data_IF_667107471069
#
_entry.id   IF_667107471069
#
_cell.length_a   1.000
_cell.length_b   1.000
_cell.length_c   1.000
_cell.angle_alpha   90.00
_cell.angle_beta   90.00
_cell.angle_gamma   90.00
#
_symmetry.space_group_name_H-M   'P 1'
#
loop_
_entity.id
_entity.type
_entity.pdbx_description
1 polymer ?
#
# COMPACT_ATOMS: atom_id res chain seq x y z
N UNK A 1 -30.20 28.60 21.94
CA UNK A 1 -30.00 28.29 20.85
C UNK A 1 -30.40 29.80 20.12
N UNK A 2 -30.96 30.89 20.97
CA UNK A 2 -31.35 31.72 20.15
C UNK A 2 -30.20 32.77 19.74
N UNK A 3 -29.15 32.37 20.20
CA UNK A 3 -27.59 33.19 20.34
C UNK A 3 -27.14 32.44 18.59
N UNK A 4 -26.66 31.28 18.29
CA UNK A 4 -26.64 30.71 16.93
C UNK A 4 -27.67 31.49 15.96
N UNK A 5 -28.61 32.07 15.83
CA UNK A 5 -29.53 32.09 15.20
C UNK A 5 -29.99 34.14 14.87
N UNK A 6 -28.84 34.41 16.09
CA UNK A 6 -28.83 36.17 15.99
C UNK A 6 -27.65 36.47 14.79
N UNK A 7 -27.86 37.21 13.56
CA UNK A 7 -26.81 37.79 12.48
C UNK A 7 -25.66 38.55 13.62
N UNK A 8 -26.54 39.31 14.10
CA UNK A 8 -25.15 40.31 15.54
C UNK A 8 -24.33 39.34 15.80
N UNK A 9 -24.38 38.14 16.05
CA UNK A 9 -23.32 37.09 16.91
C UNK A 9 -22.07 36.99 15.66
N UNK A 10 -22.47 36.20 14.81
CA UNK A 10 -22.29 36.04 13.56
C UNK A 10 -21.14 37.55 12.51
N UNK A 11 -21.20 38.50 12.82
CA UNK A 11 -20.63 40.12 11.93
C UNK A 11 -19.94 40.11 13.35
N UNK A 12 -19.87 39.95 14.82
CA UNK A 12 -18.70 40.39 15.63
C UNK A 12 -17.94 39.11 15.60
N UNK A 13 -18.21 38.21 15.30
CA UNK A 13 -17.13 37.38 15.19
C UNK A 13 -16.39 37.52 13.99
N UNK A 14 -17.16 38.08 12.95
CA UNK A 14 -16.08 38.54 11.56
C UNK A 14 -15.22 39.51 11.96
N UNK A 15 -15.83 40.56 12.57
CA UNK A 15 -15.19 41.98 12.96
C UNK A 15 -13.80 41.64 14.01
N UNK A 16 -14.31 40.42 15.00
CA UNK A 16 -13.30 40.35 15.78
C UNK A 16 -11.69 39.93 15.18
N UNK A 17 -12.66 38.67 14.57
CA UNK A 17 -11.34 37.89 13.61
C UNK A 17 -10.39 38.82 12.37
N UNK A 18 -11.56 39.84 11.73
CA UNK A 18 -10.57 40.52 11.16
C UNK A 18 -10.06 41.73 11.41
N UNK A 19 -9.59 42.42 12.62
CA UNK A 19 -9.41 43.49 13.27
C UNK A 19 -7.74 43.09 13.46
N UNK A 20 -7.88 41.73 13.81
CA UNK A 20 -6.15 41.02 14.80
C UNK A 20 -5.70 39.70 13.03
N UNK A 21 -5.97 40.49 11.89
CA UNK A 21 -5.85 39.84 10.81
C UNK A 21 -4.27 38.08 10.91
N UNK A 22 -3.23 39.29 10.99
CA UNK A 22 -1.94 38.33 11.67
C UNK A 22 -1.79 37.51 12.58
N UNK A 23 -2.81 37.71 13.88
CA UNK A 23 -2.57 36.56 15.07
C UNK A 23 -3.58 35.71 14.36
N UNK A 24 -5.05 36.28 14.13
CA UNK A 24 -5.77 35.20 13.66
C UNK A 24 -5.25 33.99 12.46
N UNK A 25 -4.47 34.29 11.56
CA UNK A 25 -4.12 33.40 10.80
C UNK A 25 -3.04 32.58 11.32
N UNK A 26 -1.86 33.01 12.00
CA UNK A 26 -1.04 32.52 13.03
C UNK A 26 -1.77 31.05 13.40
N UNK A 27 -2.53 31.92 14.56
CA UNK A 27 -3.47 30.84 15.49
C UNK A 27 -4.10 29.49 14.62
N UNK A 28 -4.75 29.82 13.54
CA UNK A 28 -5.54 28.75 12.30
C UNK A 28 -4.63 28.35 11.53
N UNK A 29 -3.38 28.47 11.06
CA UNK A 29 -2.22 27.69 11.09
C UNK A 29 -1.75 26.41 11.98
N UNK A 30 -1.52 27.13 13.64
CA UNK A 30 -1.16 26.20 14.48
C UNK A 30 -2.39 24.92 14.56
N UNK A 31 -3.69 25.14 14.82
CA UNK A 31 -4.34 24.47 14.36
C UNK A 31 -4.78 23.27 13.32
N UNK A 32 -4.65 24.42 12.48
CA UNK A 32 -4.62 23.36 10.77
C UNK A 32 -3.82 22.71 10.57
N UNK A 33 -2.59 23.21 11.10
CA UNK A 33 -1.44 21.84 10.91
C UNK A 33 -1.37 20.63 11.85
N UNK A 34 -2.52 20.62 12.64
CA UNK A 34 -2.46 19.02 13.44
C UNK A 34 -3.36 18.73 12.54
N UNK A 35 -4.48 18.68 12.07
CA UNK A 35 -5.36 18.22 10.92
C UNK A 35 -4.45 17.51 9.50
N UNK A 36 -3.81 18.93 9.22
CA UNK A 36 -3.18 18.79 8.06
C UNK A 36 -2.11 17.15 8.30
N UNK A 37 -1.73 17.11 9.16
CA UNK A 37 -0.84 16.26 9.51
C UNK A 37 -1.24 14.65 9.82
N UNK A 38 -2.15 15.16 10.30
CA UNK A 38 -2.99 13.85 10.48
C UNK A 38 -3.82 13.51 9.02
N UNK A 39 -4.26 13.96 8.08
CA UNK A 39 -4.62 13.55 7.43
C UNK A 39 -3.92 13.16 6.26
N UNK A 40 -2.41 13.89 6.22
CA UNK A 40 -1.26 13.12 5.11
C UNK A 40 -0.63 12.31 5.77
N UNK A 41 -0.54 11.66 7.03
CA UNK A 41 0.07 10.31 7.05
C UNK A 41 -1.14 9.59 7.13
N UNK A 42 -2.57 9.72 7.42
CA UNK A 42 -3.48 8.70 6.65
C UNK A 42 -3.47 8.24 5.88
N UNK A 43 -3.33 9.32 4.99
CA UNK A 43 -3.63 8.98 3.23
C UNK A 43 -2.26 8.43 2.91
N UNK A 44 -1.37 9.16 3.23
CA UNK A 44 0.32 8.13 3.05
C UNK A 44 0.26 6.62 3.39
N UNK A 45 -0.24 6.19 4.63
CA UNK A 45 -0.26 5.25 5.06
C UNK A 45 -1.03 4.49 4.03
N UNK A 46 -2.15 5.06 3.53
CA UNK A 46 -3.16 3.75 2.76
C UNK A 46 -2.75 4.24 1.36
N UNK A 47 -2.47 4.89 1.06
CA UNK A 47 -1.36 4.89 -0.19
C UNK A 47 -0.09 3.55 -0.67
N UNK A 48 0.41 3.93 0.73
CA UNK A 48 1.54 3.05 0.77
C UNK A 48 0.88 1.38 0.69
N UNK A 49 -0.14 1.23 1.51
CA UNK A 49 -0.74 0.28 1.72
C UNK A 49 -1.78 -0.64 0.17
N UNK A 50 -2.04 0.73 -0.43
CA UNK A 50 -2.71 0.35 -1.65
C UNK A 50 -1.79 0.21 -3.13
N UNK A 51 -0.39 0.60 -2.76
CA UNK A 51 0.83 0.47 -3.84
C UNK A 51 0.85 -0.77 -3.65
N UNK A 52 1.07 -1.50 -2.34
CA UNK A 52 1.60 -3.00 -2.21
C UNK A 52 0.72 -3.82 -2.40
N UNK A 53 -0.52 -3.57 -2.43
CA UNK A 53 -2.21 -4.40 -2.66
C UNK A 53 -1.78 -4.30 -4.20
N UNK A 54 -1.89 -3.51 -5.14
CA UNK A 54 -1.49 -2.78 -6.11
C UNK A 54 -0.44 -3.76 -6.72
N UNK A 55 0.51 -3.39 -6.08
CA UNK A 55 2.00 -4.65 -6.51
C UNK A 55 1.59 -6.03 -6.22
N UNK A 56 0.87 -6.91 -5.17
CA UNK A 56 0.78 -7.71 -5.09
C UNK A 56 -0.66 -8.57 -5.57
N UNK A 57 -1.26 -7.66 -6.78
CA UNK A 57 -2.34 -7.81 -7.44
C UNK A 57 -2.20 -8.81 -8.08
N UNK A 58 -3.32 -10.37 -7.88
CA UNK A 58 -2.91 -11.33 -8.80
C UNK A 58 -2.23 -12.27 -8.22
N UNK A 59 -1.38 -12.36 -7.27
CA UNK A 59 -0.96 -13.10 -6.58
C UNK A 59 -1.42 -14.18 -5.64
N UNK A 60 -1.51 -15.32 -5.27
CA UNK A 60 -2.42 -15.39 -4.04
C UNK A 60 -1.53 -15.25 -2.69
N UNK A 61 -2.52 -14.42 -1.66
CA UNK A 61 -1.22 -13.94 -0.37
C UNK A 61 -0.83 -14.96 0.05
N UNK A 62 -1.56 -16.39 0.17
CA UNK A 62 -0.91 -17.25 0.95
C UNK A 62 -0.08 -18.29 -0.21
N UNK A 63 0.94 -17.51 -0.61
CA UNK A 63 1.95 -18.84 -1.54
C UNK A 63 3.22 -18.40 -0.95
N UNK A 64 4.15 -19.18 -1.22
CA UNK A 64 5.57 -19.22 -1.06
C UNK A 64 6.38 -19.71 -2.12
N UNK A 65 7.49 -18.90 -2.65
CA UNK A 65 8.31 -19.08 -3.61
C UNK A 65 9.30 -19.88 -3.30
N UNK A 66 9.93 -21.05 -4.20
CA UNK A 66 11.07 -21.83 -2.65
C UNK A 66 11.62 -21.85 -4.25
N UNK A 67 13.19 -21.97 -4.05
CA UNK A 67 14.17 -22.50 -5.21
C UNK A 67 15.25 -23.01 -4.46
N UNK A 68 16.10 -23.68 -5.27
CA UNK A 68 17.29 -24.22 -4.32
C UNK A 68 18.83 -23.55 -4.37
N UNK A 69 19.58 -24.03 -3.57
CA UNK A 69 20.57 -22.95 -3.88
C UNK A 69 22.26 -24.06 -3.37
N UNK A 70 23.16 -23.50 -3.08
CA UNK A 70 24.41 -24.46 -2.54
C UNK A 70 24.31 -24.68 -0.86
N UNK A 71 24.75 -25.78 -0.78
CA UNK A 71 24.81 -26.31 0.85
C UNK A 71 25.84 -25.47 1.05
N UNK A 72 25.75 -25.05 2.25
CA UNK A 72 26.92 -24.45 3.10
C UNK A 72 27.29 -24.96 3.99
N UNK A 73 26.85 -26.16 4.52
CA UNK A 73 27.13 -26.65 5.94
C UNK A 73 27.92 -28.42 5.54
N UNK A 74 28.66 -29.09 5.67
CA UNK A 74 29.05 -30.38 5.70
C UNK A 74 28.11 -31.05 6.21
N UNK A 75 27.36 -32.10 5.67
CA UNK A 75 26.60 -32.94 6.64
C UNK A 75 26.12 -34.79 6.12
N UNK A 76 26.48 -35.17 6.86
CA UNK A 76 25.82 -37.00 6.64
C UNK A 76 27.12 -37.62 5.22
N UNK A 77 28.38 -37.24 6.17
CA UNK A 77 29.71 -37.50 4.44
C UNK A 77 30.03 -36.42 3.75
N UNK A 78 28.88 -35.87 3.45
CA UNK A 78 28.34 -34.49 2.35
C UNK A 78 29.55 -33.60 2.85
N UNK A 79 30.36 -32.83 1.29
CA UNK A 79 31.17 -31.57 1.30
C UNK A 79 30.01 -30.62 1.17
N UNK A 80 30.21 -28.96 1.77
CA UNK A 80 29.64 -28.25 1.70
C UNK A 80 30.14 -27.70 -0.30
N UNK A 81 29.17 -26.66 -0.27
CA UNK A 81 28.71 -26.29 -1.61
C UNK A 81 28.17 -27.29 -2.88
N UNK A 82 27.18 -28.55 -2.29
CA UNK A 82 26.81 -29.02 -3.61
C UNK A 82 25.90 -27.93 -4.22
N UNK A 83 25.41 -28.28 -5.29
CA UNK A 83 24.68 -27.58 -5.76
C UNK A 83 23.02 -28.54 -5.63
N UNK A 84 21.79 -27.68 -4.92
CA UNK A 84 21.01 -28.37 -4.59
C UNK A 84 19.52 -28.42 -5.86
N UNK A 85 18.84 -29.42 -6.40
CA UNK A 85 17.67 -28.86 -7.34
C UNK A 85 16.95 -29.33 -6.54
N UNK A 86 15.75 -28.45 -7.24
CA UNK A 86 14.28 -29.10 -6.82
C UNK A 86 13.61 -29.67 -8.32
N UNK A 87 13.44 -30.60 -7.72
CA UNK A 87 12.79 -31.99 -8.70
C UNK A 87 11.25 -32.13 -9.07
N UNK A 88 10.47 -32.57 -10.28
CA UNK A 88 9.31 -32.66 -9.80
C UNK A 88 8.58 -33.58 -9.46
N UNK A 89 9.55 -34.85 -8.97
CA UNK A 89 9.22 -35.93 -8.60
C UNK A 89 8.86 -35.30 -6.95
N UNK A 90 9.36 -34.63 -6.41
CA UNK A 90 9.08 -34.17 -5.26
C UNK A 90 7.52 -33.80 -4.68
N UNK A 91 7.29 -33.37 -5.86
CA UNK A 91 5.90 -32.48 -5.60
C UNK A 91 4.84 -33.62 -4.67
N UNK A 92 4.60 -35.20 -5.33
CA UNK A 92 3.49 -35.76 -4.65
C UNK A 92 4.58 -35.98 -2.90
N UNK A 93 5.71 -36.06 -2.66
CA UNK A 93 5.81 -36.55 -1.68
C UNK A 93 6.30 -35.24 -0.78
N UNK A 94 6.00 -34.05 -1.30
CA UNK A 94 5.46 -32.75 0.05
C UNK A 94 4.29 -33.01 -0.09
N UNK A 95 3.38 -33.13 -1.05
CA UNK A 95 1.85 -33.18 -0.86
C UNK A 95 1.41 -34.12 0.11
N UNK A 96 1.88 -35.63 0.20
CA UNK A 96 2.01 -36.33 1.15
C UNK A 96 2.10 -35.67 2.56
N UNK A 97 3.36 -35.39 2.81
CA UNK A 97 3.83 -35.16 4.34
C UNK A 97 3.69 -34.02 4.47
N UNK A 98 2.92 -32.91 4.11
CA UNK A 98 2.25 -32.23 4.08
C UNK A 98 1.04 -31.62 3.60
N UNK A 99 0.10 -32.12 4.63
CA UNK A 99 -1.39 -31.80 3.92
C UNK A 99 -2.20 -30.30 4.14
N UNK A 100 -1.47 -29.43 4.49
CA UNK A 100 -1.84 -27.97 4.70
C UNK A 100 -1.28 -27.58 3.34
N UNK A 101 -0.58 -27.65 2.49
CA UNK A 101 0.02 -27.70 1.13
C UNK A 101 -1.78 -27.93 0.00
N UNK A 102 -1.85 -26.90 -0.16
CA UNK A 102 -2.61 -26.80 -1.13
C UNK A 102 -2.69 -27.05 -2.74
N UNK A 103 -1.40 -26.39 -3.16
CA UNK A 103 -0.89 -26.62 -4.54
C UNK A 103 0.34 -26.62 -4.81
N UNK A 104 1.44 -27.34 -5.43
CA UNK A 104 2.73 -26.51 -5.75
C UNK A 104 2.54 -26.73 -7.29
N UNK A 105 3.23 -25.22 -7.38
CA UNK A 105 3.67 -25.46 -9.33
C UNK A 105 5.28 -25.29 -9.63
N UNK A 106 5.77 -26.55 -10.36
CA UNK A 106 6.92 -25.74 -10.61
C UNK A 106 7.02 -24.85 -11.51
N UNK A 107 8.28 -23.96 -11.85
CA UNK A 107 8.22 -22.85 -12.59
C UNK A 107 9.90 -23.19 -13.14
N UNK A 108 10.07 -23.09 -14.73
CA UNK A 108 11.25 -23.27 -14.64
C UNK A 108 11.21 -21.51 -15.27
N UNK A 109 12.67 -20.71 -16.03
CA UNK A 109 12.84 -19.59 -16.28
C UNK A 109 14.00 -19.26 -17.23
N UNK A 110 14.26 -18.90 -17.93
CA UNK A 110 15.21 -18.33 -18.82
C UNK A 110 15.38 -16.98 -19.07
N UNK A 111 16.18 -16.01 -18.87
CA UNK A 111 16.12 -14.65 -18.87
C UNK A 111 15.91 -14.10 -17.55
N UNK A 112 15.65 -12.84 -17.17
CA UNK A 112 15.66 -12.14 -16.15
C UNK A 112 16.78 -12.72 -15.12
N UNK A 113 16.46 -12.81 -14.10
CA UNK A 113 17.12 -13.04 -12.68
C UNK A 113 17.89 -14.62 -12.74
N UNK A 114 17.62 -15.66 -13.67
CA UNK A 114 17.58 -16.98 -13.60
C UNK A 114 18.84 -17.04 -15.19
N UNK A 115 18.85 -16.38 -15.65
CA UNK A 115 19.62 -16.12 -16.99
C UNK A 115 19.98 -15.51 -18.02
N UNK A 116 20.42 -15.55 -19.07
CA UNK A 116 20.21 -14.48 -20.15
C UNK A 116 19.09 -14.71 -21.28
N UNK A 117 18.60 -13.92 -21.31
CA UNK A 117 17.18 -13.06 -22.00
C UNK A 117 17.41 -14.19 -23.50
N UNK A 118 16.15 -14.72 -23.95
CA UNK A 118 16.15 -15.72 -25.04
C UNK A 118 15.71 -14.60 -26.38
N UNK A 119 16.15 -14.88 -27.76
CA UNK A 119 15.76 -14.13 -28.91
C UNK A 119 15.08 -15.14 -29.09
N UNK A 120 13.27 -14.27 -29.60
CA UNK A 120 12.41 -14.80 -30.50
C UNK A 120 12.30 -14.04 -31.30
N UNK A 121 11.52 -14.40 -32.34
CA UNK A 121 11.84 -14.39 -34.05
C UNK A 121 10.58 -14.33 -34.09
N UNK A 122 9.73 -13.43 -35.35
CA UNK A 122 9.07 -13.78 -36.22
C UNK A 122 8.91 -12.75 -37.35
N UNK A 123 9.09 -13.44 -38.40
CA UNK A 123 9.45 -12.88 -39.82
C UNK A 123 10.92 -12.09 -39.74
N UNK A 124 10.69 -10.76 -39.59
CA UNK A 124 11.74 -9.66 -39.97
C UNK A 124 12.02 -9.19 -38.30
N UNK A 125 11.08 -9.36 -37.78
CA UNK A 125 11.10 -8.78 -35.95
C UNK A 125 11.66 -9.55 -35.24
N UNK A 126 12.36 -9.17 -34.14
CA UNK A 126 13.38 -9.84 -33.22
C UNK A 126 13.03 -9.20 -31.83
N UNK A 127 13.36 -9.78 -30.94
CA UNK A 127 13.11 -9.47 -29.45
C UNK A 127 14.00 -10.31 -28.46
N UNK A 128 14.70 -9.86 -27.32
CA UNK A 128 14.94 -10.51 -26.49
C UNK A 128 14.08 -10.88 -25.31
N UNK A 129 13.67 -11.66 -24.88
CA UNK A 129 12.36 -12.25 -23.94
C UNK A 129 12.57 -12.97 -22.81
N UNK A 130 12.06 -13.23 -21.69
CA UNK A 130 12.37 -14.01 -20.56
C UNK A 130 11.17 -15.44 -20.74
N UNK A 131 11.55 -16.38 -20.79
CA UNK A 131 10.47 -17.11 -21.22
C UNK A 131 10.63 -18.38 -19.81
N UNK A 132 9.75 -18.73 -19.78
CA UNK A 132 8.76 -19.64 -18.25
C UNK A 132 8.48 -20.81 -18.91
N UNK A 133 9.09 -21.25 -18.41
CA UNK A 133 8.27 -23.20 -18.55
C UNK A 133 7.37 -23.29 -16.95
N UNK A 134 6.02 -23.60 -17.35
CA UNK A 134 4.72 -23.11 -16.26
C UNK A 134 3.77 -24.27 -16.60
N UNK A 135 3.03 -24.52 -15.52
CA UNK A 135 1.81 -25.50 -15.10
C UNK A 135 0.21 -24.69 -15.47
N UNK A 136 -0.37 -25.28 -15.66
CA UNK A 136 -1.56 -24.36 -15.26
C UNK A 136 -2.42 -24.22 -14.38
N UNK A 137 -1.87 -24.70 -13.26
CA UNK A 137 -1.79 -24.74 -11.80
C UNK A 137 -1.28 -23.25 -11.46
N UNK A 138 -0.44 -22.73 -12.26
CA UNK A 138 0.99 -21.69 -12.40
C UNK A 138 -0.38 -20.04 -11.87
N UNK A 139 -1.17 -20.33 -13.16
CA UNK A 139 -2.64 -19.19 -13.22
C UNK A 139 -3.60 -19.29 -11.99
N UNK A 140 -3.47 -20.29 -11.21
CA UNK A 140 -4.03 -20.23 -10.08
C UNK A 140 -3.23 -19.40 -8.86
N UNK A 141 -1.88 -19.79 -8.84
CA UNK A 141 -0.89 -18.78 -7.85
C UNK A 141 -1.15 -17.09 -8.39
N UNK A 142 -1.19 -16.87 -9.62
CA UNK A 142 -0.48 -15.68 -10.64
C UNK A 142 -1.44 -15.72 -11.67
N UNK A 143 -2.76 -14.93 -11.29
CA UNK A 143 -3.53 -15.07 -12.12
C UNK A 143 -3.40 -14.16 -13.21
N UNK A 144 -2.98 -14.33 -14.70
CA UNK A 144 -2.99 -14.13 -15.87
C UNK A 144 -4.26 -13.12 -15.92
N UNK A 145 -4.01 -11.82 -16.76
CA UNK A 145 -5.33 -10.88 -17.29
C UNK A 145 -5.09 -11.26 -18.63
N UNK A 146 -5.73 -12.14 -19.48
CA UNK A 146 -5.50 -12.22 -20.94
C UNK A 146 -6.29 -11.35 -21.06
N UNK A 147 -5.78 -10.91 -22.27
CA UNK A 147 -6.60 -9.76 -24.08
C UNK A 147 -6.64 -10.77 -24.64
N UNK A 148 -5.91 -11.69 -24.93
CA UNK A 148 -6.23 -12.78 -26.16
C UNK A 148 -6.37 -14.09 -25.83
N UNK A 149 -7.27 -15.10 -26.42
CA UNK A 149 -6.98 -16.65 -26.33
C UNK A 149 -6.91 -17.03 -25.51
N UNK A 150 -6.41 -17.99 -24.32
CA UNK A 150 -6.33 -19.20 -23.47
C UNK A 150 -5.12 -19.42 -22.90
N UNK A 151 -5.32 -19.31 -21.40
CA UNK A 151 -3.64 -19.78 -20.98
C UNK A 151 -3.57 -21.54 -21.17
N UNK A 152 -2.19 -21.72 -20.88
CA UNK A 152 -1.99 -23.11 -20.71
C UNK A 152 -2.98 -24.10 -20.30
N UNK A 153 -3.10 -25.25 -20.66
CA UNK A 153 -3.60 -26.25 -20.31
C UNK A 153 -2.89 -27.82 -19.75
N UNK A 154 -3.59 -28.74 -19.13
CA UNK A 154 -3.21 -29.92 -18.84
C UNK A 154 -2.84 -30.97 -20.25
N UNK A 155 -3.81 -30.53 -21.33
CA UNK A 155 -3.71 -30.82 -22.94
C UNK A 155 -2.29 -30.59 -23.21
N UNK A 156 -2.15 -29.41 -23.21
CA UNK A 156 -0.95 -28.76 -23.87
C UNK A 156 0.37 -29.22 -23.20
N UNK A 157 0.31 -30.01 -21.94
CA UNK A 157 1.27 -30.33 -20.78
C UNK A 157 1.70 -31.84 -20.92
N UNK A 158 0.15 -33.16 -21.30
CA UNK A 158 0.32 -33.67 -21.54
C UNK A 158 1.21 -34.52 -22.95
N UNK A 159 0.48 -33.52 -23.95
CA UNK A 159 0.68 -33.23 -25.57
C UNK A 159 2.28 -32.68 -25.86
N UNK A 160 3.05 -32.72 -24.14
CA UNK A 160 4.37 -31.72 -25.48
C UNK A 160 3.64 -30.72 -26.29
N UNK A 161 3.00 -30.08 -26.36
CA UNK A 161 2.60 -29.17 -27.64
C UNK A 161 3.75 -27.68 -27.52
N UNK A 162 3.84 -27.39 -28.84
CA UNK A 162 5.03 -26.05 -28.83
C UNK A 162 3.72 -25.12 -29.22
N UNK A 163 2.96 -24.52 -28.09
CA UNK A 163 2.12 -23.24 -27.72
C UNK A 163 3.10 -22.72 -27.22
N UNK A 164 2.39 -21.56 -27.04
CA UNK A 164 3.13 -20.33 -26.44
C UNK A 164 2.27 -18.95 -26.08
N UNK A 165 2.00 -18.53 -24.93
CA UNK A 165 1.42 -17.94 -24.19
C UNK A 165 2.17 -16.31 -24.08
N UNK A 166 2.11 -15.16 -24.80
CA UNK A 166 3.04 -13.45 -25.12
C UNK A 166 2.74 -12.88 -24.02
N UNK A 167 3.42 -11.97 -23.54
CA UNK A 167 3.25 -10.94 -22.72
C UNK A 167 2.98 -9.62 -23.72
N UNK A 168 1.94 -8.80 -23.15
CA UNK A 168 1.45 -7.43 -24.07
C UNK A 168 2.92 -6.54 -24.75
N UNK A 169 4.49 -6.36 -24.25
CA UNK A 169 5.60 -6.13 -24.45
C UNK A 169 5.80 -6.50 -25.84
N UNK A 170 6.01 -7.98 -26.00
CA UNK A 170 5.90 -9.20 -27.22
C UNK A 170 5.03 -8.92 -27.75
N UNK A 171 3.65 -8.63 -28.04
CA UNK A 171 2.94 -8.70 -28.46
C UNK A 171 3.22 -7.26 -29.28
N UNK A 172 3.51 -6.25 -28.57
CA UNK A 172 3.20 -4.72 -29.35
C UNK A 172 4.79 -5.22 -30.21
N UNK A 173 5.49 -5.41 -30.13
CA UNK A 173 7.44 -5.67 -30.85
C UNK A 173 7.02 -6.27 -32.04
N UNK A 174 6.44 -8.07 -31.78
CA UNK A 174 6.36 -8.56 -33.03
C UNK A 174 4.89 -8.63 -33.80
N UNK A 175 3.83 -7.90 -33.35
CA UNK A 175 2.87 -8.05 -34.09
C UNK A 175 2.73 -6.52 -34.60
N UNK A 176 1.94 -6.67 -35.17
CA UNK A 176 1.25 -5.16 -35.49
C UNK A 176 -0.18 -4.23 -34.65
N UNK A 177 0.48 -4.39 -33.32
CA UNK A 177 -0.56 -4.33 -32.27
C UNK A 177 -1.25 -2.77 -32.67
N UNK A 178 -0.46 -1.87 -33.48
CA UNK A 178 -1.64 -0.41 -33.75
C UNK A 178 -2.49 -0.72 -35.19
N UNK A 179 -2.25 -2.10 -35.75
CA UNK A 179 -3.42 -2.20 -36.27
C UNK A 179 -4.30 -3.80 -36.15
N UNK A 180 -4.62 -4.06 -34.82
CA UNK A 180 -4.87 -4.78 -34.02
C UNK A 180 -5.33 -6.26 -34.60
N UNK A 181 -3.88 -6.50 -35.10
CA UNK A 181 -3.22 -7.91 -35.57
C UNK A 181 -3.72 -8.89 -34.82
N UNK A 182 -4.40 -9.69 -35.01
CA UNK A 182 -4.90 -11.33 -34.17
C UNK A 182 -3.67 -12.04 -34.23
N UNK A 183 -3.03 -12.18 -33.21
CA UNK A 183 -1.61 -13.05 -32.50
C UNK A 183 -2.24 -14.15 -32.47
N UNK A 184 -3.21 -15.23 -32.11
CA UNK A 184 -3.76 -16.05 -32.05
C UNK A 184 -3.51 -17.34 -33.38
N UNK A 185 -3.00 -18.55 -32.69
CA UNK A 185 -3.09 -19.40 -34.31
C UNK A 185 -1.31 -18.65 -35.27
N UNK A 186 -0.84 -17.75 -34.84
CA UNK A 186 0.38 -17.48 -35.63
C UNK A 186 1.33 -18.02 -35.14
N UNK A 187 2.70 -18.01 -35.94
CA UNK A 187 3.93 -18.86 -35.08
C UNK A 187 4.88 -17.78 -34.83
N UNK A 188 5.19 -17.80 -33.94
CA UNK A 188 6.96 -17.15 -33.21
C UNK A 188 8.08 -18.32 -33.26
N UNK A 189 9.09 -18.32 -34.05
CA UNK A 189 10.41 -18.97 -33.45
C UNK A 189 11.23 -18.58 -31.84
N UNK A 190 11.25 -19.42 -31.52
CA UNK A 190 11.92 -19.43 -30.08
C UNK A 190 13.53 -20.85 -30.15
N UNK A 191 14.28 -19.99 -30.27
CA UNK A 191 15.77 -20.73 -30.76
C UNK A 191 15.62 -21.75 -31.65
N UNK A 192 15.15 -21.25 -32.79
CA UNK A 192 14.41 -21.75 -33.95
C UNK A 192 13.20 -23.07 -33.98
N UNK A 193 12.72 -23.07 -33.09
CA UNK A 193 11.54 -24.01 -33.08
C UNK A 193 10.27 -22.98 -32.89
N UNK A 194 9.09 -23.62 -33.78
CA UNK A 194 8.61 -22.95 -33.68
C UNK A 194 7.49 -23.17 -33.01
N UNK A 195 6.71 -22.20 -32.04
CA UNK A 195 5.38 -22.29 -31.18
C UNK A 195 3.85 -21.54 -31.91
N UNK A 196 3.26 -22.41 -31.43
CA UNK A 196 1.61 -21.83 -31.90
C UNK A 196 1.40 -20.40 -30.80
N UNK A 197 1.03 -19.18 -30.97
CA UNK A 197 0.52 -18.16 -29.65
C UNK A 197 -1.13 -19.13 -29.81
N UNK A 198 -1.17 -18.96 -28.68
CA UNK A 198 -2.09 -19.42 -27.85
C UNK A 198 -3.14 -18.28 -27.31
N UNK A 199 -2.42 -17.52 -26.65
CA UNK A 199 -3.00 -16.45 -25.63
C UNK A 199 -1.76 -15.20 -25.64
N UNK A 200 -2.17 -14.01 -25.25
CA UNK A 200 -1.89 -12.93 -24.67
C UNK A 200 -2.27 -12.26 -23.66
N UNK A 201 -1.23 -12.01 -22.58
CA UNK A 201 -1.67 -11.38 -21.25
C UNK A 201 -1.12 -10.06 -20.86
N UNK A 202 -1.86 -9.66 -20.04
CA UNK A 202 -1.01 -8.01 -19.55
C UNK A 202 -0.62 -8.38 -18.38
N UNK A 203 0.02 -7.96 -17.57
CA UNK A 203 0.80 -7.99 -16.09
C UNK A 203 -0.09 -6.57 -15.79
N UNK A 204 -0.58 -6.60 -14.47
CA UNK A 204 -0.59 -5.96 -13.72
C UNK A 204 0.59 -4.79 -13.58
N UNK A 205 0.14 -3.93 -14.08
CA UNK A 205 1.53 -2.41 -14.26
C UNK A 205 2.26 -2.42 -12.77
N UNK A 206 1.97 -3.53 -11.35
CA UNK A 206 2.80 -2.50 -10.63
C UNK A 206 3.09 -4.31 -9.51
N UNK A 207 2.84 -5.26 -10.39
CA UNK A 207 3.40 -6.91 -9.86
C UNK A 207 4.70 -6.81 -9.49
N UNK A 208 5.17 -7.64 -8.73
CA UNK A 208 6.40 -8.11 -8.42
C UNK A 208 7.39 -8.57 -9.46
N UNK A 209 8.53 -7.92 -9.94
CA UNK A 209 9.30 -7.92 -11.35
C UNK A 209 9.57 -9.34 -11.35
N UNK A 210 8.67 -10.34 -10.52
CA UNK A 210 9.12 -11.97 -11.09
C UNK A 210 8.38 -11.87 -12.63
N UNK A 211 7.49 -11.54 -12.63
CA UNK A 211 7.10 -11.63 -14.24
C UNK A 211 6.59 -10.20 -14.37
N UNK A 212 6.68 -10.00 -15.77
CA UNK A 212 6.69 -8.89 -16.52
C UNK A 212 6.30 -8.64 -18.04
N UNK A 213 5.58 -7.57 -19.05
CA UNK A 213 5.09 -7.64 -20.08
C UNK A 213 5.99 -8.59 -21.26
N UNK A 214 7.23 -8.09 -21.00
CA UNK A 214 8.31 -9.17 -21.50
C UNK A 214 8.38 -10.69 -21.55
N UNK A 215 7.89 -11.29 -20.70
CA UNK A 215 7.90 -12.60 -19.98
C UNK A 215 6.76 -13.40 -21.71
N UNK A 216 7.23 -14.83 -21.77
CA UNK A 216 6.69 -15.48 -22.06
C UNK A 216 6.50 -16.83 -22.02
N UNK A 217 5.03 -17.40 -21.80
CA UNK A 217 5.27 -19.02 -21.05
C UNK A 217 4.92 -20.06 -22.17
N UNK A 218 5.72 -21.13 -21.68
CA UNK A 218 5.00 -22.17 -22.55
C UNK A 218 5.02 -23.26 -21.66
N UNK A 219 4.81 -24.15 -22.10
CA UNK A 219 4.43 -25.78 -21.63
C UNK A 219 5.57 -26.46 -20.84
N UNK A 220 5.32 -26.09 -19.34
CA UNK A 220 6.65 -26.83 -18.56
C UNK A 220 7.82 -28.09 -18.84
N UNK A 221 6.60 -28.78 -19.48
CA UNK A 221 7.28 -30.26 -20.56
C UNK A 221 8.02 -29.64 -21.68
N UNK A 222 7.58 -29.10 -22.15
CA UNK A 222 7.90 -28.67 -23.87
C UNK A 222 9.02 -27.61 -23.18
N UNK A 223 9.14 -27.20 -22.34
CA UNK A 223 10.59 -26.18 -21.88
C UNK A 223 11.77 -27.03 -21.72
N UNK A 224 11.28 -28.10 -20.93
CA UNK A 224 12.39 -28.69 -19.64
C UNK A 224 12.97 -29.55 -21.08
N UNK A 225 12.12 -30.20 -22.24
CA UNK A 225 12.59 -30.70 -23.36
C UNK A 225 13.91 -30.00 -23.98
N UNK A 226 13.13 -28.57 -24.36
CA UNK A 226 13.87 -27.70 -25.22
C UNK A 226 15.73 -27.80 -24.52
N UNK A 227 15.28 -27.28 -23.37
CA UNK A 227 16.63 -26.83 -22.57
C UNK A 227 17.72 -28.16 -21.80
N UNK A 228 16.97 -29.25 -21.68
CA UNK A 228 17.54 -30.23 -21.35
C UNK A 228 17.60 -30.55 -19.62
N UNK A 229 16.47 -29.69 -19.44
CA UNK A 229 16.33 -30.01 -17.63
C UNK A 229 16.03 -31.13 -17.02
N UNK A 230 15.30 -31.87 -18.06
CA UNK A 230 15.06 -33.34 -17.19
C UNK A 230 13.78 -33.19 -16.13
N UNK A 231 14.06 -33.33 -14.97
CA UNK A 231 12.99 -33.37 -14.36
C UNK A 231 13.16 -32.26 -13.21
N UNK A 232 13.95 -31.38 -13.38
CA UNK A 232 15.07 -29.94 -12.57
C UNK A 232 13.90 -28.94 -12.84
N UNK A 233 13.15 -28.22 -11.67
CA UNK A 233 12.98 -27.38 -11.04
C UNK A 233 13.88 -26.28 -10.59
N UNK A 234 13.86 -24.73 -11.35
CA UNK A 234 14.37 -23.66 -11.04
C UNK A 234 13.70 -23.04 -9.87
N UNK A 235 12.10 -23.43 -9.44
CA UNK A 235 11.47 -22.80 -8.70
C UNK A 235 10.00 -23.68 -8.18
N UNK A 236 9.51 -23.59 -6.67
CA UNK A 236 8.49 -24.31 -6.64
C UNK A 236 7.79 -23.19 -5.96
N UNK A 237 6.13 -22.71 -6.47
CA UNK A 237 5.21 -21.55 -5.88
C UNK A 237 4.37 -22.70 -5.37
N UNK A 238 4.54 -22.53 -3.66
CA UNK A 238 3.58 -23.20 -2.98
C UNK A 238 2.50 -22.60 -2.28
N UNK A 239 1.32 -22.96 -2.62
CA UNK A 239 0.07 -22.44 -2.00
C UNK A 239 -0.38 -23.14 -0.52
N UNK A 240 -0.47 -22.50 0.51
CA UNK A 240 -0.74 -22.78 1.79
C UNK A 240 -2.91 -22.95 1.94
N UNK A 241 -2.99 -24.14 2.25
CA UNK A 241 -4.71 -23.90 2.82
C UNK A 241 -4.48 -22.62 3.33
N UNK A 242 -6.40 -22.23 3.12
CA UNK A 242 -6.69 -21.04 4.27
C UNK A 242 -6.37 -21.49 5.67
N UNK A 243 -6.14 -20.70 6.46
CA UNK A 243 -6.09 -20.60 7.94
C UNK A 243 -4.75 -21.19 8.62
N UNK A 244 -3.78 -21.29 7.98
CA UNK A 244 -2.90 -22.30 8.09
C UNK A 244 -1.20 -21.37 8.28
N UNK A 245 -0.65 -21.24 9.34
CA UNK A 245 0.64 -20.18 9.14
C UNK A 245 1.47 -20.89 7.92
N UNK A 246 1.74 -19.57 6.57
CA UNK A 246 2.55 -20.01 5.95
C UNK A 246 4.18 -20.46 5.84
N UNK A 247 4.44 -19.54 7.38
CA UNK A 247 5.99 -19.58 8.14
C UNK A 247 6.47 -21.11 8.26
N UNK A 248 5.12 -21.87 8.96
CA UNK A 248 4.73 -23.60 9.50
C UNK A 248 5.31 -24.20 8.21
N UNK A 249 4.43 -23.90 7.26
CA UNK A 249 4.26 -24.48 6.06
C UNK A 249 6.05 -24.43 5.40
N UNK A 250 6.12 -23.07 5.12
CA UNK A 250 7.68 -22.92 4.89
C UNK A 250 8.96 -23.61 5.19
N UNK A 251 8.93 -23.74 6.69
CA UNK A 251 9.88 -24.68 7.65
C UNK A 251 9.30 -26.30 7.23
N UNK A 252 8.79 -26.64 7.23
CA UNK A 252 7.90 -27.60 7.20
C UNK A 252 8.43 -28.51 5.43
N UNK A 253 8.49 -27.68 4.34
CA UNK A 253 8.98 -27.94 3.30
C UNK A 253 10.40 -27.96 3.39
N UNK A 254 11.04 -26.81 3.43
CA UNK A 254 12.67 -27.03 3.47
C UNK A 254 13.00 -27.99 4.20
N UNK A 255 12.53 -28.88 5.75
CA UNK A 255 12.90 -29.42 6.26
C UNK A 255 12.54 -31.07 5.66
N UNK A 256 11.67 -31.23 4.90
CA UNK A 256 11.49 -32.87 4.20
C UNK A 256 11.73 -32.53 3.39
N UNK A 257 12.84 -31.54 2.06
CA UNK A 257 13.65 -31.76 1.50
C UNK A 257 14.97 -31.71 1.36
N UNK A 258 15.52 -31.33 2.92
CA UNK A 258 16.81 -31.34 3.45
C UNK A 258 16.83 -33.03 4.12
N UNK A 259 15.91 -33.61 4.52
CA UNK A 259 15.91 -34.62 4.85
C UNK A 259 15.80 -35.79 3.93
N UNK A 260 15.08 -35.39 2.96
CA UNK A 260 14.92 -36.47 1.40
C UNK A 260 16.41 -36.25 1.09
N UNK A 261 17.29 -35.11 1.15
CA UNK A 261 18.50 -34.77 0.25
C UNK A 261 19.94 -35.10 1.03
N UNK A 262 19.27 -35.11 2.57
CA UNK A 262 20.62 -35.49 3.19
C UNK A 262 21.04 -34.39 3.40
N UNK A 263 20.90 -32.98 3.79
CA UNK A 263 21.25 -32.02 3.97
C UNK A 263 21.27 -31.76 5.74
N UNK A 264 21.86 -31.04 5.92
CA UNK A 264 21.67 -30.20 7.07
C UNK A 264 20.74 -29.39 7.93
N UNK A 265 20.10 -30.00 8.70
CA UNK A 265 18.76 -29.34 9.41
C UNK A 265 18.93 -27.57 9.55
N UNK A 266 20.11 -27.55 9.73
CA UNK A 266 20.80 -26.02 10.44
C UNK A 266 21.20 -25.54 8.64
N UNK A 267 21.04 -26.10 8.19
CA UNK A 267 21.55 -25.11 6.49
C UNK A 267 20.66 -24.33 5.93
N UNK A 268 20.33 -23.63 6.73
CA UNK A 268 19.18 -22.22 5.86
C UNK A 268 19.42 -21.58 4.31
N UNK A 269 20.53 -22.16 3.92
CA UNK A 269 21.07 -21.63 3.01
C UNK A 269 20.55 -22.61 1.60
N UNK A 270 20.75 -23.76 1.61
CA UNK A 270 20.28 -24.75 0.79
C UNK A 270 18.89 -24.55 0.13
N UNK A 271 17.81 -24.22 0.47
CA UNK A 271 16.90 -23.83 0.22
C UNK A 271 16.11 -22.29 0.80
N UNK A 272 16.30 -21.33 -0.19
CA UNK A 272 16.10 -20.45 -0.57
C UNK A 272 14.39 -20.46 -0.33
N UNK A 273 13.79 -18.82 -0.01
CA UNK A 273 12.04 -18.91 -0.06
C UNK A 273 11.68 -17.31 0.36
N UNK A 274 10.97 -17.07 -0.37
CA UNK A 274 10.27 -15.88 -0.68
C UNK A 274 8.63 -15.64 0.04
N UNK A 275 8.25 -15.98 1.24
CA UNK A 275 7.03 -15.85 1.96
C UNK A 275 6.04 -14.72 1.63
N UNK A 276 5.14 -15.20 0.68
CA UNK A 276 4.40 -13.42 0.70
C UNK A 276 3.55 -13.11 1.84
N UNK A 277 3.20 -14.12 2.43
CA UNK A 277 2.48 -13.66 3.72
C UNK A 277 3.42 -13.35 4.55
N UNK A 278 4.41 -13.52 5.03
CA UNK A 278 5.17 -12.77 5.87
C UNK A 278 5.71 -11.39 5.45
N UNK A 279 5.87 -11.20 4.19
CA UNK A 279 6.25 -9.98 3.82
C UNK A 279 5.01 -8.45 3.85
N UNK A 280 3.15 -9.38 3.67
CA UNK A 280 2.41 -9.11 4.11
C UNK A 280 2.00 -8.46 5.53
N UNK A 281 2.51 -9.67 6.42
CA UNK A 281 2.26 -9.12 7.90
C UNK A 281 3.67 -8.14 8.23
N UNK A 282 4.45 -8.02 7.72
CA UNK A 282 5.93 -7.19 7.83
C UNK A 282 4.82 -6.18 7.72
N UNK A 283 4.72 -5.91 6.14
CA UNK A 283 3.74 -4.48 5.98
C UNK A 283 2.49 -4.00 6.97
N UNK A 284 1.87 -5.15 7.23
CA UNK A 284 0.33 -4.76 8.04
C UNK A 284 0.92 -4.16 9.70
N UNK A 285 2.27 -4.56 10.17
CA UNK A 285 2.50 -4.27 11.27
C UNK A 285 3.17 -2.98 11.09
N UNK A 286 4.11 -2.29 10.14
CA UNK A 286 4.46 -1.28 10.04
C UNK A 286 3.24 -0.28 9.50
N UNK A 287 2.55 -0.39 8.95
CA UNK A 287 1.16 0.48 8.64
C UNK A 287 0.35 0.59 10.36
N UNK A 288 0.81 -0.10 10.62
CA UNK A 288 -0.14 -0.02 12.10
C UNK A 288 0.60 0.58 12.72
N UNK A 289 2.05 0.71 13.11
CA UNK A 289 2.98 1.44 13.55
C UNK A 289 2.85 3.16 13.38
N UNK A 290 2.58 3.23 11.67
CA UNK A 290 2.46 4.41 11.16
C UNK A 290 0.61 4.71 11.81
N UNK A 291 -0.31 3.94 11.66
CA UNK A 291 -1.50 4.52 12.51
C UNK A 291 -1.30 5.09 13.78
N UNK A 292 -0.38 4.42 14.53
CA UNK A 292 -0.14 4.72 16.31
C UNK A 292 0.50 6.05 16.02
N UNK A 293 1.82 5.98 15.12
CA UNK A 293 2.35 7.29 15.28
C UNK A 293 1.28 8.39 14.28
N UNK A 294 0.55 8.65 14.04
CA UNK A 294 -0.56 9.19 13.22
C UNK A 294 -1.74 9.44 14.41
N UNK A 295 -1.84 8.97 15.26
CA UNK A 295 -2.87 9.37 16.36
C UNK A 295 -2.07 9.93 17.36
N UNK A 296 -0.89 9.42 17.91
CA UNK A 296 -0.50 10.33 18.57
C UNK A 296 0.40 11.95 18.43
N UNK A 297 0.61 11.68 17.23
CA UNK A 297 1.39 12.72 16.67
C UNK A 297 0.36 13.97 16.15
N UNK A 298 -0.84 13.36 15.85
CA UNK A 298 -1.83 14.27 15.03
C UNK A 298 -2.39 14.54 16.67
N UNK A 299 -2.75 13.71 17.97
CA UNK A 299 -3.30 14.20 19.04
C UNK A 299 -2.54 15.44 19.79
N UNK A 300 -1.16 15.01 19.85
CA UNK A 300 -0.31 16.07 20.64
C UNK A 300 -0.66 17.28 19.54
N UNK A 301 -0.34 17.77 18.29
CA UNK A 301 -0.13 18.43 17.36
C UNK A 301 -1.37 19.46 17.75
N UNK A 302 -2.39 18.43 17.22
CA UNK A 302 -4.43 18.99 17.85
C UNK A 302 -3.92 19.56 19.21
N UNK A 303 -3.30 19.13 20.59
CA UNK A 303 -3.75 19.88 21.74
C UNK A 303 -2.59 21.38 21.64
N UNK A 304 -1.30 21.46 20.88
CA UNK A 304 -0.80 22.27 20.99
C UNK A 304 -1.45 23.38 20.12
N UNK A 305 -1.89 23.04 19.13
CA UNK A 305 -3.04 24.47 18.74
C UNK A 305 -3.89 24.77 19.19
N UNK A 306 -4.37 23.80 19.82
CA UNK A 306 -6.07 24.24 20.95
C UNK A 306 -5.48 25.18 21.79
N UNK A 307 -4.05 24.79 22.37
CA UNK A 307 -3.51 25.91 23.69
C UNK A 307 -2.98 27.57 22.52
N UNK A 308 -2.96 27.24 21.52
CA UNK A 308 -2.60 28.61 20.98
C UNK A 308 -3.66 29.30 20.93
N UNK A 309 -4.88 27.96 20.76
CA UNK A 309 -6.06 29.40 20.35
C UNK A 309 -6.61 29.78 21.68
N UNK A 310 -6.49 29.32 22.79
CA UNK A 310 -6.45 29.49 24.44
C UNK A 310 -5.63 31.05 24.79
N UNK A 311 -4.57 30.53 24.22
CA UNK A 311 -3.66 32.36 24.58
C UNK A 311 -3.77 33.45 23.64
N UNK A 312 -4.45 33.10 22.54
CA UNK A 312 -4.88 34.30 22.26
C UNK A 312 -6.55 34.85 22.30
N UNK A 313 -7.00 33.71 22.30
CA UNK A 313 -8.67 34.20 23.28
C UNK A 313 -8.53 34.73 24.52
N UNK A 314 -7.48 34.51 25.31
CA UNK A 314 -7.12 35.04 26.53
C UNK A 314 -6.34 36.67 26.09
N UNK A 315 -5.47 37.09 25.55
CA UNK A 315 -5.38 38.11 24.71
C UNK A 315 -6.37 39.20 24.39
N UNK A 316 -6.81 38.52 23.49
CA UNK A 316 -8.40 38.96 23.08
C UNK A 316 -9.46 39.41 23.67
N UNK A 317 -9.67 38.60 25.21
CA UNK A 317 -10.64 38.82 26.70
C UNK A 317 -9.88 40.29 26.74
N UNK A 318 -8.42 40.05 27.17
CA UNK A 318 -7.83 41.07 27.35
C UNK A 318 -8.34 42.60 27.05
N UNK A 319 -7.54 42.72 25.80
CA UNK A 319 -7.69 43.63 24.38
C UNK A 319 -9.46 44.01 24.52
N UNK A 320 -10.38 43.62 24.92
CA UNK A 320 -11.96 43.62 24.67
C UNK A 320 -12.50 43.84 26.02
N UNK A 321 -11.91 44.04 27.29
CA UNK A 321 -11.84 44.53 28.81
C UNK A 321 -13.11 44.94 28.86
N UNK A 322 -12.75 46.58 28.02
CA UNK A 322 -13.86 47.83 28.26
C UNK A 322 -15.10 46.92 27.72
N UNK A 323 -15.06 47.21 26.68
CA UNK A 323 -16.35 46.59 25.90
C UNK A 323 -17.50 45.01 26.59
N UNK A 324 -16.47 43.92 27.22
CA UNK A 324 -17.51 43.45 27.95
C UNK A 324 -17.81 43.84 29.35
N UNK A 325 -17.23 44.76 29.67
CA UNK A 325 -17.34 45.51 31.06
C UNK A 325 -18.97 46.81 31.08
N UNK A 326 -18.78 46.92 29.55
CA UNK A 326 -20.31 47.95 29.24
C UNK A 326 -20.99 46.85 28.91
N UNK A 327 -21.16 46.08 28.17
CA UNK A 327 -22.07 45.09 28.48
C UNK A 327 -22.54 44.40 29.07
N UNK A 328 -21.44 44.10 30.24
CA UNK A 328 -22.42 43.64 31.30
C UNK A 328 -23.12 44.49 32.54
N UNK A 329 -22.43 46.11 32.43
CA UNK A 329 -23.30 47.12 32.84
C UNK A 329 -24.65 47.53 32.28
N UNK A 330 -25.06 47.12 30.88
CA UNK A 330 -26.22 47.24 30.55
C UNK A 330 -27.04 45.59 30.54
N UNK A 331 -26.47 44.97 31.38
CA UNK A 331 -27.19 43.90 31.66
C UNK A 331 -27.35 42.31 30.90
N UNK A 332 -26.08 42.47 29.85
CA UNK A 332 -26.07 40.96 29.85
C UNK A 332 -25.63 40.10 31.05
N UNK A 333 -26.01 38.54 30.18
CA UNK A 333 -25.98 37.73 31.55
C UNK A 333 -24.68 37.44 31.24
N UNK A 334 -23.41 36.75 32.30
CA UNK A 334 -22.41 35.81 32.73
C UNK A 334 -22.17 34.80 31.17
N UNK A 335 -23.46 34.34 31.13
CA UNK A 335 -23.56 33.22 30.04
C UNK A 335 -23.42 33.09 28.48
N UNK A 336 -23.75 35.07 28.48
CA UNK A 336 -24.12 35.27 27.03
C UNK A 336 -22.59 35.62 26.64
N UNK A 337 -21.80 36.06 27.50
CA UNK A 337 -19.86 36.29 27.44
C UNK A 337 -19.19 35.24 27.26
N UNK A 338 -19.94 34.20 27.79
CA UNK A 338 -19.16 32.55 27.92
C UNK A 338 -19.89 32.37 27.11
N UNK A 339 -20.79 31.99 26.19
CA UNK A 339 -21.29 31.50 25.03
C UNK A 339 -20.54 32.25 23.22
N UNK A 340 -20.48 33.80 23.93
CA UNK A 340 -19.89 34.52 23.12
C UNK A 340 -18.19 33.55 22.66
N UNK A 341 -17.50 33.51 23.64
CA UNK A 341 -16.39 33.59 23.37
C UNK A 341 -16.05 31.92 22.88
N UNK A 342 -16.87 30.88 23.59
CA UNK A 342 -16.96 29.31 22.95
C UNK A 342 -17.24 29.49 21.82
N UNK A 343 -18.29 30.03 20.93
CA UNK A 343 -18.69 29.74 19.61
C UNK A 343 -18.16 30.95 18.85
N UNK A 344 -17.08 32.05 19.21
CA UNK A 344 -15.46 32.38 18.60
C UNK A 344 -14.31 30.76 18.36
N UNK A 345 -14.58 30.54 19.83
CA UNK A 345 -13.40 29.81 19.80
C UNK A 345 -13.10 28.27 18.68
N UNK A 346 -14.65 27.84 18.82
CA UNK A 346 -15.52 27.26 17.85
C UNK A 346 -15.83 27.17 16.71
N UNK A 347 -15.73 28.35 16.17
CA UNK A 347 -15.47 28.75 14.83
C UNK A 347 -13.93 28.86 14.28
N UNK A 348 -12.82 29.14 15.07
CA UNK A 348 -11.54 29.29 15.18
C UNK A 348 -11.24 27.97 14.74
N UNK A 349 -11.60 26.48 15.79
CA UNK A 349 -10.86 25.38 15.53
C UNK A 349 -11.85 24.69 14.42
N UNK A 350 -12.98 25.03 13.98
CA UNK A 350 -13.54 24.41 12.46
C UNK A 350 -13.14 25.15 11.30
N UNK A 351 -12.61 26.21 11.21
CA UNK A 351 -12.36 27.11 9.95
C UNK A 351 -10.60 26.74 10.02
N UNK A 352 -10.00 26.65 10.87
CA UNK A 352 -8.99 25.78 10.85
C UNK A 352 -8.53 24.18 10.57
N UNK A 353 -9.43 23.66 11.47
CA UNK A 353 -9.19 22.05 10.74
C UNK A 353 -9.91 22.09 9.43
N UNK A 354 -11.04 22.78 8.71
CA UNK A 354 -11.21 22.32 7.37
C UNK A 354 -9.90 22.84 6.67
N UNK A 355 -9.33 23.87 7.04
CA UNK A 355 -8.63 24.69 6.38
C UNK A 355 -7.17 22.90 5.95
N UNK A 356 -6.85 22.92 7.15
CA UNK A 356 -5.83 21.80 7.19
C UNK A 356 -6.13 20.57 6.50
N UNK A 357 -7.20 20.19 6.89
CA UNK A 357 -8.15 18.91 5.97
C UNK A 357 -7.98 19.08 4.43
N UNK A 358 -8.11 20.73 3.50
CA UNK A 358 -8.22 21.05 2.14
C UNK A 358 -6.71 21.01 2.05
N UNK A 359 -5.69 21.55 2.75
CA UNK A 359 -4.57 21.17 2.76
C UNK A 359 -3.83 20.12 2.59
N UNK A 360 -4.27 19.13 3.57
CA UNK A 360 -3.81 18.13 3.60
C UNK A 360 -4.14 16.97 2.04
N UNK A 361 -5.15 16.88 1.78
CA UNK A 361 -6.14 16.38 0.50
C UNK A 361 -4.89 16.83 -0.26
N UNK A 362 -5.55 18.20 -0.50
CA UNK A 362 -4.00 19.04 -1.79
C UNK A 362 -2.96 18.39 -2.13
N UNK A 363 -2.35 18.14 -0.66
CA UNK A 363 -0.84 17.70 -1.00
C UNK A 363 -0.97 16.44 -1.35
N UNK A 364 -1.39 15.76 -0.73
CA UNK A 364 -1.73 13.73 -0.92
C UNK A 364 -2.58 13.74 -2.50
N UNK A 365 -3.12 14.90 -3.28
CA UNK A 365 -3.36 14.63 -4.66
C UNK A 365 -2.07 15.29 -5.74
N UNK A 366 -1.58 15.99 -5.01
CA UNK A 366 -0.16 16.34 -5.20
C UNK A 366 1.17 15.32 -5.48
N UNK A 367 1.17 14.64 -4.37
CA UNK A 367 1.50 13.16 -4.35
C UNK A 367 1.47 11.99 -5.05
N UNK A 368 -0.33 12.07 -5.16
CA UNK A 368 -0.37 11.35 -6.30
C UNK A 368 -0.47 11.33 -7.44
N UNK A 369 -0.41 12.96 -8.07
CA UNK A 369 0.20 13.50 -9.60
C UNK A 369 1.86 13.01 -9.79
N UNK A 370 2.64 13.30 -8.38
CA UNK A 370 3.72 13.00 -8.65
C UNK A 370 4.12 11.71 -8.77
N UNK A 371 3.43 10.43 -8.21
CA UNK A 371 3.83 9.12 -8.02
C UNK A 371 3.48 8.38 -8.89
N UNK A 372 2.21 8.94 -9.52
CA UNK A 372 1.44 7.45 -10.68
C UNK A 372 2.14 7.61 -11.89
N UNK A 373 3.41 8.29 -12.47
CA UNK A 373 3.79 7.29 -13.36
C UNK A 373 5.54 6.95 -12.89
N UNK A 374 5.58 7.12 -11.69
CA UNK A 374 6.67 6.35 -11.05
C UNK A 374 6.36 4.85 -10.66
N UNK A 375 6.84 3.69 -11.65
CA UNK A 375 6.50 2.24 -10.99
C UNK A 375 7.12 1.96 -10.03
N UNK A 376 8.38 2.50 -9.74
CA UNK A 376 9.24 2.06 -8.60
C UNK A 376 8.80 2.41 -7.03
N UNK A 377 7.94 3.64 -7.23
CA UNK A 377 7.55 3.61 -5.87
C UNK A 377 6.20 3.40 -5.67
N UNK A 378 6.16 2.34 -4.06
CA UNK A 378 5.17 1.74 -3.77
C UNK A 378 4.12 2.41 -3.49
N UNK A 379 3.51 3.72 -4.08
CA UNK A 379 2.64 4.41 -3.48
C UNK A 379 1.62 4.88 -4.53
N UNK A 380 0.23 4.44 -3.96
CA UNK A 380 -0.75 4.29 -5.15
C UNK A 380 -2.30 5.20 -4.73
N UNK A 381 -2.86 5.92 -5.00
CA UNK A 381 -3.91 6.46 -4.75
C UNK A 381 -4.69 5.88 -3.54
N UNK A 382 -3.62 7.60 -2.44
CA UNK A 382 -3.78 7.59 -1.29
C UNK A 382 -5.33 8.28 -1.03
N UNK A 383 -5.82 7.93 0.07
CA UNK A 383 -7.27 7.74 0.42
C UNK A 383 -7.46 8.27 1.36
N UNK A 384 -8.58 9.06 2.35
CA UNK A 384 -8.68 9.21 3.70
C UNK A 384 -10.14 8.96 3.46
N UNK A 385 -10.52 7.70 4.67
CA UNK A 385 -11.92 7.74 5.25
C UNK A 385 -12.10 9.14 5.70
N UNK A 386 -13.61 8.92 5.25
CA UNK A 386 -14.00 10.29 6.09
C UNK A 386 -15.11 10.28 7.32
N UNK A 387 -15.03 9.00 7.74
CA UNK A 387 -15.17 8.99 9.41
C UNK A 387 -14.09 9.31 9.95
N UNK A 388 -12.86 8.77 9.82
CA UNK A 388 -11.44 9.02 10.18
C UNK A 388 -11.18 11.03 10.57
N UNK A 389 -11.79 11.30 9.16
CA UNK A 389 -11.95 12.91 9.39
C UNK A 389 -12.55 13.51 10.29
N UNK A 390 -13.64 13.09 10.01
CA UNK A 390 -15.12 13.20 10.63
C UNK A 390 -14.26 13.21 11.98
N UNK A 391 -14.30 11.90 12.41
CA UNK A 391 -14.08 11.82 14.06
C UNK A 391 -12.78 12.39 14.61
N UNK A 392 -11.68 12.40 13.93
CA UNK A 392 -10.67 13.85 14.09
C UNK A 392 -11.04 15.59 14.47
N UNK A 393 -12.00 15.79 13.56
CA UNK A 393 -12.85 16.86 13.46
C UNK A 393 -13.79 17.39 15.22
N UNK A 394 -14.57 16.26 15.14
CA UNK A 394 -14.82 16.33 16.36
C UNK A 394 -14.27 16.02 17.36
N UNK A 395 -13.18 15.36 17.88
CA UNK A 395 -11.47 15.40 18.79
C UNK A 395 -11.17 16.78 19.00
N UNK A 396 -10.91 17.13 17.67
CA UNK A 396 -10.38 18.89 17.27
C UNK A 396 -11.29 19.62 18.46
N UNK A 397 -12.49 19.72 17.67
CA UNK A 397 -13.75 20.58 18.60
C UNK A 397 -14.21 20.02 19.95
N UNK A 398 -13.57 18.84 20.64
CA UNK A 398 -13.80 18.81 21.77
C UNK A 398 -13.20 19.27 22.57
N UNK A 399 -11.56 19.34 21.97
CA UNK A 399 -10.51 19.70 22.57
C UNK A 399 -10.77 21.53 22.62
N UNK A 400 -11.35 21.76 21.43
CA UNK A 400 -11.06 23.06 21.53
C UNK A 400 -12.25 23.88 22.43
N UNK A 401 -13.23 23.37 22.24
CA UNK A 401 -14.34 23.60 23.58
C UNK A 401 -13.32 23.75 24.99
N UNK A 402 -13.16 22.31 25.22
CA UNK A 402 -12.41 21.97 26.92
C UNK A 402 -11.43 23.22 27.00
N UNK A 403 -10.45 23.40 26.06
CA UNK A 403 -9.59 24.75 26.82
C UNK A 403 -10.00 25.91 26.37
N UNK A 404 -10.65 26.13 25.57
CA UNK A 404 -11.79 27.48 25.47
C UNK A 404 -12.58 28.00 26.65
N UNK A 405 -12.89 27.14 27.71
CA UNK A 405 -13.57 27.43 28.85
C UNK A 405 -12.17 27.80 29.69
N UNK A 406 -11.64 28.37 29.70
CA UNK A 406 -10.30 28.83 30.21
C UNK A 406 -10.65 30.38 30.07
N UNK A 407 -10.71 31.14 28.67
CA UNK A 407 -10.20 32.15 28.40
C UNK A 407 -11.97 32.68 28.37
N UNK A 408 -13.05 31.95 27.83
CA UNK A 408 -14.23 32.09 29.23
C UNK A 408 -14.72 32.60 30.08
N UNK A 409 -13.83 31.75 30.84
CA UNK A 409 -14.22 31.80 32.55
C UNK A 409 -13.61 32.88 33.03
N UNK A 410 -12.49 33.22 32.40
CA UNK A 410 -11.82 34.97 32.65
C UNK A 410 -12.39 36.08 32.60
N UNK A 411 -13.25 35.96 31.08
CA UNK A 411 -14.08 37.41 30.89
C UNK A 411 -15.20 37.48 31.46
N UNK A 412 -16.00 36.73 32.17
CA UNK A 412 -17.11 36.60 32.90
C UNK A 412 -17.01 36.54 34.60
N UNK A 413 -15.01 36.63 34.62
CA UNK A 413 -14.87 37.02 35.87
C UNK A 413 -14.55 38.70 35.74
N UNK A 414 -14.43 39.46 35.09
CA UNK A 414 -14.08 41.04 34.95
C UNK A 414 -15.84 41.74 35.26
N UNK A 415 -15.55 42.76 36.46
CA UNK A 415 -16.15 43.51 36.93
C UNK A 415 -16.59 44.47 35.99
N UNK A 416 -17.92 44.60 35.93
CA UNK A 416 -17.98 45.99 35.22
C UNK A 416 -16.82 47.17 35.58
N UNK A 417 -17.33 47.65 36.60
CA UNK A 417 -16.93 48.11 37.21
C UNK A 417 -14.91 48.57 37.65
N UNK A 418 -14.50 47.27 37.33
CA UNK A 418 -12.87 47.34 37.47
C UNK A 418 -12.98 48.06 35.72
N UNK A 419 -13.79 46.93 34.68
CA UNK A 419 -13.58 47.46 33.23
C UNK A 419 -13.59 48.58 33.03
N UNK A 420 -14.62 49.40 33.70
CA UNK A 420 -14.45 50.96 33.03
C UNK A 420 -13.60 51.99 34.23
N UNK A 421 -12.58 51.28 35.05
CA UNK A 421 -11.84 52.12 35.83
C UNK A 421 -10.62 52.20 35.07
N UNK A 422 -10.59 51.50 33.72
CA UNK A 422 -8.84 51.22 33.34
C UNK A 422 -8.90 51.79 31.97
N UNK A 423 -7.90 53.09 32.67
CA UNK A 423 -7.41 54.15 31.59
C UNK A 423 -6.23 53.49 30.53
#
# INVERSE_FOLDING_TARGET
MKILFQRDTWQEIYYSLKNNKLRTFLTMIGVGWGMFLYVVLLGASKGVENGFNKAFAGFATNSIFMWAQNTSIPYSGFPKGRVMNLHTSDIPYLQNKIPEVQYISPRNSKGGRFGSAISIVRLDKKGNYTIYGDYPIGDLISKKKLTYGRYINDADITGNKNVVVIGNEVYEALFDSKKHENPIGQNISIKGIYFTVIGVFKVASNGPRMESDNSVFIPFTTFNKMFNNGDVSDMFAIVGKDNVELSTIETQVKNALKEKYQVSPEDDNAYGSFNLGKEFKKLTGFLSGMQLLTIVVGTLTIVAGVIAISNILLITVKERTQEIGIRRALGAKPSEVRNQILLESVVITLSSGLIGFILGILLLMLLNAATQNNENFPFYNPSVNYGNVFLALLVMLFLGLVIGLIPAQRAVKIRPIEALRTE
#
